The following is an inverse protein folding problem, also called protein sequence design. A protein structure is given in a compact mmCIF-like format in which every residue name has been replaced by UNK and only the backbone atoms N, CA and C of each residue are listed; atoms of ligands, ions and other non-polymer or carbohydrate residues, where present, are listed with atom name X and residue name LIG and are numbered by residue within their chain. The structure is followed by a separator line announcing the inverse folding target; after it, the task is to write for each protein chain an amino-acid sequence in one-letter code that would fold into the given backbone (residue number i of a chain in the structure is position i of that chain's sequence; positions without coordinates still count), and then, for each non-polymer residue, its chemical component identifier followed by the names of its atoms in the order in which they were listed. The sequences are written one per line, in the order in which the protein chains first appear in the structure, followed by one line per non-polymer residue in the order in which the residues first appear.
data_IF_940225120911
#
_entry.id   IF_940225120911
#
_cell.length_a   1.000
_cell.length_b   1.000
_cell.length_c   1.000
_cell.angle_alpha   90.00
_cell.angle_beta   90.00
_cell.angle_gamma   90.00
#
_symmetry.space_group_name_H-M   'P 1'
#
loop_
_entity.id
_entity.type
_entity.pdbx_description
1 polymer ?
#
# COMPACT_ATOMS: atom_id res chain seq x y z
N UNK A 1 -2.26 6.38 -13.60
CA UNK A 1 -2.75 5.40 -12.82
C UNK A 1 -1.68 3.89 -13.00
N UNK A 2 -1.67 3.54 -11.60
CA UNK A 2 -0.42 2.44 -11.41
C UNK A 2 -1.45 1.54 -11.97
N UNK A 3 -0.98 0.31 -12.65
CA UNK A 3 -0.96 -1.31 -12.43
C UNK A 3 -0.71 -1.79 -10.96
N UNK A 4 -1.71 -2.90 -10.90
CA UNK A 4 -1.15 -3.49 -9.30
C UNK A 4 0.16 -3.72 -8.97
N UNK A 5 0.55 -4.38 -10.03
CA UNK A 5 2.68 -4.91 -9.78
C UNK A 5 3.06 -3.93 -9.63
N UNK A 6 2.80 -2.30 -10.27
CA UNK A 6 3.40 -1.49 -10.30
C UNK A 6 3.30 -0.86 -8.55
N UNK A 7 2.18 -0.97 -8.43
CA UNK A 7 1.61 -0.15 -6.97
C UNK A 7 2.67 -1.07 -6.06
N UNK A 8 1.84 -2.51 -5.95
CA UNK A 8 2.86 -2.94 -5.45
C UNK A 8 4.28 -3.21 -5.02
N UNK A 9 4.88 -2.60 -6.04
CA UNK A 9 6.33 -2.70 -6.19
C UNK A 9 6.83 -1.22 -5.64
N UNK A 10 5.85 0.21 -5.53
CA UNK A 10 6.28 0.96 -4.85
C UNK A 10 6.29 1.23 -3.62
N UNK A 11 5.33 0.56 -2.78
CA UNK A 11 5.07 -0.03 -1.74
C UNK A 11 6.36 -0.37 -0.84
N UNK A 12 7.31 -2.16 -1.88
CA UNK A 12 7.60 -2.46 -1.10
C UNK A 12 8.92 -1.56 -1.03
N UNK A 13 9.14 -0.74 -2.53
CA UNK A 13 10.43 0.12 -2.27
C UNK A 13 10.62 1.14 -1.37
N UNK A 14 9.30 1.97 -0.92
CA UNK A 14 9.18 2.86 -0.21
C UNK A 14 9.56 2.19 1.41
N UNK A 15 9.13 1.10 2.00
CA UNK A 15 9.37 0.41 2.77
C UNK A 15 10.66 -0.34 3.08
N UNK A 16 11.78 -0.56 2.11
CA UNK A 16 13.07 -1.00 1.87
C UNK A 16 13.66 0.52 2.20
N UNK A 17 13.34 1.48 1.21
CA UNK A 17 14.12 2.59 1.24
C UNK A 17 14.19 3.34 2.43
N UNK A 18 13.06 3.22 3.06
CA UNK A 18 13.18 4.11 4.72
C UNK A 18 13.72 3.73 5.67
N UNK A 19 13.89 2.36 5.59
CA UNK A 19 14.23 1.19 6.39
C UNK A 19 14.09 1.96 8.56
N UNK A 20 12.82 2.09 8.50
CA UNK A 20 12.05 2.71 9.66
C UNK A 20 12.26 3.99 10.62
N UNK A 21 13.20 4.52 9.44
CA UNK A 21 13.27 6.28 9.59
C UNK A 21 12.28 7.12 10.08
N UNK A 22 11.39 6.84 9.27
CA UNK A 22 9.81 7.40 8.96
C UNK A 22 8.62 6.50 8.68
N UNK A 23 7.27 6.99 9.50
CA UNK A 23 6.17 5.90 9.13
C UNK A 23 5.87 6.08 7.74
N UNK A 24 5.83 4.70 6.91
CA UNK A 24 4.92 4.99 5.54
C UNK A 24 3.15 4.42 6.01
N UNK A 25 2.87 5.51 5.11
CA UNK A 25 1.22 4.69 4.96
C UNK A 25 1.39 4.62 3.16
N UNK A 26 0.47 3.61 2.97
CA UNK A 26 0.09 2.95 1.71
C UNK A 26 -0.99 3.35 1.14
N UNK A 27 -1.52 3.86 0.20
CA UNK A 27 -2.65 3.87 -0.20
C UNK A 27 -3.49 2.72 -0.85
N UNK A 28 -4.55 2.26 0.12
CA UNK A 28 -4.82 1.01 -0.69
C UNK A 28 -6.62 1.26 -0.59
N UNK A 29 -7.41 2.73 -0.90
CA UNK A 29 -8.17 3.01 -1.26
C UNK A 29 -8.65 2.71 -2.68
N UNK A 30 -9.92 2.17 -3.07
CA UNK A 30 -10.76 1.97 -4.48
C UNK A 30 -11.85 1.66 -4.53
N UNK A 31 -12.55 2.04 -5.51
CA UNK A 31 -14.08 1.72 -5.58
C UNK A 31 -14.54 0.22 -5.32
N UNK A 32 -13.84 -0.54 -5.22
CA UNK A 32 -13.78 -1.80 -5.33
C UNK A 32 -13.07 -2.27 -4.08
N UNK A 33 -14.62 -2.80 -3.50
CA UNK A 33 -14.22 -3.51 -1.67
C UNK A 33 -13.39 -4.55 -1.95
N UNK A 34 -13.17 -5.53 -2.74
CA UNK A 34 -12.26 -6.92 -3.66
C UNK A 34 -10.90 -6.22 -3.33
N UNK A 35 -10.92 -5.48 -4.02
CA UNK A 35 -9.64 -4.71 -4.45
C UNK A 35 -8.56 -3.81 -3.63
N UNK A 36 -9.71 -3.45 -2.47
CA UNK A 36 -8.96 -2.38 -0.81
C UNK A 36 -8.82 -3.76 -0.47
N UNK A 37 -9.68 -4.42 -0.25
CA UNK A 37 -8.66 -5.91 0.40
C UNK A 37 -7.67 -5.85 -0.15
N UNK A 38 -7.20 -6.86 -1.24
CA UNK A 38 -5.88 -7.14 -1.66
C UNK A 38 -5.07 -6.07 -1.63
N UNK A 39 -5.10 -4.93 -1.83
CA UNK A 39 -3.97 -4.13 -1.83
C UNK A 39 -3.55 -3.85 -0.66
N UNK A 40 -4.43 -4.14 0.83
CA UNK A 40 -4.24 -3.49 2.00
C UNK A 40 -3.71 -4.77 2.46
N UNK A 41 -4.06 -5.78 2.12
CA UNK A 41 -3.06 -7.56 2.60
C UNK A 41 -2.12 -7.45 1.87
N UNK A 42 -1.21 -6.82 1.19
CA UNK A 42 -0.35 -6.57 0.28
C UNK A 42 0.61 -5.61 1.27
N UNK A 43 -0.04 -4.15 1.46
CA UNK A 43 0.80 -3.14 1.76
C UNK A 43 1.28 -3.71 3.63
N UNK A 44 0.23 -4.21 4.26
CA UNK A 44 0.50 -5.30 5.17
C UNK A 44 1.62 -5.86 5.36
N UNK A 45 1.48 -7.06 4.32
CA UNK A 45 2.90 -7.75 4.33
C UNK A 45 4.01 -7.24 3.83
N UNK A 46 4.27 -6.33 3.22
CA UNK A 46 5.04 -5.10 2.75
C UNK A 46 5.51 -4.35 4.56
N UNK A 47 5.02 -4.49 5.18
CA UNK A 47 5.68 -3.51 6.35
C UNK A 47 5.31 -2.35 6.31
N UNK A 48 4.13 -2.00 5.53
CA UNK A 48 3.73 -0.52 6.06
C UNK A 48 3.04 -0.13 7.43
N UNK A 49 3.01 1.22 7.88
CA UNK A 49 3.02 1.60 9.38
C UNK A 49 1.25 1.56 9.45
N UNK A 50 0.40 2.10 8.03
CA UNK A 50 -0.42 2.54 8.38
C UNK A 50 -0.93 2.20 6.48
N UNK A 51 -2.95 2.41 6.46
CA UNK A 51 -3.24 2.02 5.22
C UNK A 51 -4.02 3.61 5.32
N UNK A 52 -4.11 4.28 3.93
CA UNK A 52 -4.80 5.09 3.56
C UNK A 52 -6.20 4.64 2.27
N UNK A 53 -6.97 4.71 3.47
CA UNK A 53 -8.49 4.39 2.33
C UNK A 53 -9.64 5.47 2.09
N UNK A 54 -9.54 5.84 1.07
CA UNK A 54 -10.71 6.50 0.53
C UNK A 54 -12.32 5.86 0.44
N UNK A 55 -13.20 6.54 0.36
CA UNK A 55 -14.89 5.81 0.64
C UNK A 55 -14.99 5.75 -1.03
N UNK A 56 -15.03 4.65 -1.67
CA UNK A 56 -15.74 4.31 -2.77
C UNK A 56 -16.64 5.55 -3.33
#
# INVERSE_FOLDING_TARGET
TLSHEEHHRVVEVAVDQVAGRVPVIAGTGSNSTRESISLTKHAERAGVNACLVITP
#
